data_IF_802564676865
#
_entry.id   IF_802564676865
#
_cell.length_a   1.000
_cell.length_b   1.000
_cell.length_c   1.000
_cell.angle_alpha   90.00
_cell.angle_beta   90.00
_cell.angle_gamma   90.00
#
_symmetry.space_group_name_H-M   'P 1'
#
loop_
_entity.id
_entity.type
_entity.pdbx_description
1 polymer ?
#
# COMPACT_ATOMS: atom_id res chain seq x y z
N UNK A 1 68.16 -8.74 -41.94
CA UNK A 1 66.89 -7.71 -41.18
C UNK A 1 65.79 -8.50 -40.50
N UNK A 2 65.61 -8.17 -39.71
CA UNK A 2 64.10 -8.86 -39.04
C UNK A 2 63.42 -8.01 -38.43
N UNK A 3 62.35 -8.35 -39.39
CA UNK A 3 60.79 -7.35 -39.25
C UNK A 3 60.52 -8.18 -37.77
N UNK A 4 59.81 -6.99 -36.79
CA UNK A 4 58.88 -7.41 -36.06
C UNK A 4 57.64 -7.07 -36.32
N UNK A 5 57.15 -8.17 -36.31
CA UNK A 5 55.39 -8.03 -36.48
C UNK A 5 54.80 -7.46 -35.27
N UNK A 6 54.54 -6.10 -35.09
CA UNK A 6 53.73 -5.69 -33.42
C UNK A 6 51.85 -6.29 -33.71
N UNK A 7 51.73 -6.85 -33.45
CA UNK A 7 50.52 -7.54 -33.15
C UNK A 7 49.68 -6.50 -31.96
N UNK A 8 49.37 -5.90 -32.22
CA UNK A 8 47.79 -4.94 -31.68
C UNK A 8 47.11 -5.85 -31.18
N UNK A 9 46.63 -6.55 -30.12
CA UNK A 9 45.16 -6.87 -29.41
C UNK A 9 44.83 -5.73 -28.80
N UNK A 10 43.59 -5.76 -29.45
CA UNK A 10 42.65 -4.38 -29.19
C UNK A 10 41.66 -5.55 -28.00
N UNK A 11 41.62 -5.11 -26.51
CA UNK A 11 40.33 -6.13 -25.72
C UNK A 11 39.70 -4.79 -25.75
N UNK A 12 38.75 -5.64 -26.49
CA UNK A 12 37.14 -5.09 -26.74
C UNK A 12 36.19 -5.27 -25.30
N UNK A 13 35.95 -4.44 -24.84
CA UNK A 13 35.51 -4.48 -23.02
C UNK A 13 33.96 -4.54 -23.73
N UNK A 14 33.25 -5.21 -24.06
CA UNK A 14 32.09 -5.16 -23.41
C UNK A 14 31.01 -4.94 -22.47
N UNK A 15 30.74 -3.66 -22.59
CA UNK A 15 29.83 -3.48 -21.52
C UNK A 15 28.94 -4.00 -21.76
N UNK A 16 28.32 -5.11 -21.20
CA UNK A 16 26.79 -5.31 -20.86
C UNK A 16 26.16 -4.66 -20.01
N UNK A 17 25.69 -3.44 -20.69
CA UNK A 17 24.00 -2.53 -19.43
C UNK A 17 23.20 -3.37 -19.45
N UNK A 18 22.84 -4.60 -18.39
CA UNK A 18 21.78 -5.50 -18.01
C UNK A 18 20.78 -4.13 -17.72
N UNK A 19 20.24 -3.77 -18.28
CA UNK A 19 19.05 -3.03 -18.03
C UNK A 19 18.11 -3.90 -17.21
N UNK A 20 18.40 -3.49 -15.90
CA UNK A 20 17.45 -4.58 -14.69
C UNK A 20 16.06 -3.67 -14.83
N UNK A 21 15.14 -4.19 -15.65
CA UNK A 21 13.50 -3.52 -15.63
C UNK A 21 13.39 -4.38 -14.34
N UNK A 22 12.96 -3.41 -13.57
CA UNK A 22 12.33 -3.62 -12.46
C UNK A 22 10.62 -3.53 -12.84
N UNK A 23 10.35 -5.01 -12.84
CA UNK A 23 9.07 -5.26 -13.37
C UNK A 23 8.06 -4.70 -11.86
N UNK A 24 7.23 -3.98 -12.22
CA UNK A 24 6.29 -3.22 -11.18
C UNK A 24 5.68 -4.64 -11.14
N UNK A 25 5.33 -5.17 -9.75
CA UNK A 25 4.88 -6.57 -9.37
C UNK A 25 3.17 -5.38 -9.58
N UNK A 26 1.92 -6.15 -10.35
CA UNK A 26 1.00 -6.15 -10.69
C UNK A 26 0.26 -6.00 -9.36
N UNK A 27 -0.27 -5.34 -8.44
CA UNK A 27 -0.79 -5.80 -7.19
C UNK A 27 -2.44 -6.15 -7.93
N UNK A 28 -2.56 -7.19 -7.35
CA UNK A 28 -3.82 -7.75 -8.31
C UNK A 28 -4.79 -7.82 -6.75
N UNK A 29 -5.85 -7.59 -7.40
CA UNK A 29 -7.37 -7.35 -6.56
C UNK A 29 -7.46 -8.61 -5.93
N UNK A 30 -7.56 -9.48 -4.64
CA UNK A 30 -8.23 -10.58 -4.95
C UNK A 30 -9.82 -10.48 -4.43
N UNK A 31 -10.03 -11.30 -5.26
CA UNK A 31 -11.97 -11.04 -5.13
C UNK A 31 -12.58 -11.51 -4.20
N UNK A 32 -11.56 -12.67 -3.34
CA UNK A 32 -11.82 -13.89 -2.26
C UNK A 32 -12.75 -12.81 -0.88
N UNK A 33 -12.41 -11.91 -0.46
CA UNK A 33 -12.44 -11.14 0.74
C UNK A 33 -12.20 -9.65 0.40
N UNK A 34 -13.10 -8.43 1.07
CA UNK A 34 -12.83 -7.45 0.86
C UNK A 34 -12.86 -7.06 2.69
N UNK A 35 -11.52 -5.84 2.95
CA UNK A 35 -12.28 -4.58 3.55
C UNK A 35 -11.94 -3.21 3.57
N UNK A 36 -13.07 -3.16 4.12
CA UNK A 36 -13.06 -1.78 3.75
C UNK A 36 -13.31 -0.83 5.08
N UNK A 37 -12.54 0.31 4.72
CA UNK A 37 -12.62 1.24 6.01
C UNK A 37 -12.56 2.64 6.15
N UNK A 38 -13.41 2.97 6.67
CA UNK A 38 -13.78 4.68 6.77
C UNK A 38 -13.04 4.96 7.76
N UNK A 39 -12.56 6.12 8.35
CA UNK A 39 -12.27 6.90 9.29
C UNK A 39 -12.37 8.28 9.34
N UNK A 40 -13.18 8.80 10.51
CA UNK A 40 -13.31 10.51 10.50
C UNK A 40 -11.97 10.66 11.81
N UNK A 41 -11.23 11.63 11.46
CA UNK A 41 -10.33 12.63 11.79
C UNK A 41 -11.34 13.17 13.29
N UNK A 42 -10.79 13.40 14.22
CA UNK A 42 -11.16 14.07 15.53
C UNK A 42 -11.13 15.92 14.40
N UNK A 43 -9.85 15.94 14.05
CA UNK A 43 -9.51 17.46 13.38
C UNK A 43 -9.61 17.18 12.00
N UNK A 44 -10.07 17.20 11.11
CA UNK A 44 -10.02 16.64 9.97
C UNK A 44 -9.20 18.04 8.84
N UNK A 45 -8.89 18.98 9.37
CA UNK A 45 -8.27 20.18 8.69
C UNK A 45 -7.38 20.17 9.17
N UNK A 46 -6.97 20.03 10.71
CA UNK A 46 -5.56 19.63 11.33
C UNK A 46 -4.70 19.00 10.37
N UNK A 47 -3.27 19.90 9.89
CA UNK A 47 -1.95 19.35 9.03
C UNK A 47 -1.20 18.38 9.81
N UNK A 48 -1.19 18.80 10.77
CA UNK A 48 -0.23 17.89 11.48
C UNK A 48 -0.92 16.44 11.96
N UNK A 49 -2.78 16.09 12.78
CA UNK A 49 -3.26 15.12 12.68
C UNK A 49 -3.13 14.60 11.34
N UNK A 50 -3.18 15.00 10.43
CA UNK A 50 -2.97 14.53 8.84
C UNK A 50 -2.40 13.47 8.78
N UNK A 51 -1.22 14.24 8.77
CA UNK A 51 0.58 13.67 8.73
C UNK A 51 0.53 12.78 9.72
N UNK A 52 0.46 12.39 10.58
CA UNK A 52 0.85 12.05 12.30
C UNK A 52 0.15 10.22 11.55
N UNK A 53 -1.28 10.82 11.18
CA UNK A 53 -2.33 9.40 10.97
C UNK A 53 -1.94 8.92 9.48
N UNK A 54 -1.55 9.62 8.29
CA UNK A 54 -1.01 9.30 7.19
C UNK A 54 1.02 8.19 7.32
N UNK A 55 1.23 8.69 8.40
CA UNK A 55 2.56 8.25 8.63
C UNK A 55 2.14 7.04 9.12
N UNK A 56 1.40 6.82 9.96
CA UNK A 56 1.22 5.72 10.86
C UNK A 56 0.49 4.59 9.93
N UNK A 57 -0.60 4.89 9.42
CA UNK A 57 -0.79 4.53 8.13
C UNK A 57 -0.08 3.49 7.26
N UNK A 58 0.73 4.31 6.69
CA UNK A 58 1.35 3.89 5.56
C UNK A 58 2.57 2.83 6.07
N UNK A 59 2.84 3.26 6.98
CA UNK A 59 3.67 2.66 8.17
C UNK A 59 3.03 0.76 8.38
N UNK A 60 2.02 1.16 9.21
CA UNK A 60 1.09 -0.13 8.98
C UNK A 60 1.34 -0.86 7.71
N UNK A 61 0.78 -0.38 6.85
CA UNK A 61 0.29 -1.03 5.59
C UNK A 61 1.91 -1.74 4.61
N UNK A 62 2.93 -0.87 4.94
CA UNK A 62 4.11 -1.72 4.72
C UNK A 62 4.76 -2.89 5.13
N UNK A 63 4.50 -2.75 6.58
CA UNK A 63 4.85 -4.12 7.62
C UNK A 63 3.60 -5.16 7.09
N UNK A 64 2.63 -4.61 7.06
CA UNK A 64 1.53 -5.73 7.23
C UNK A 64 1.95 -6.85 6.35
N UNK A 65 1.95 -8.52 7.02
CA UNK A 65 2.19 -9.44 5.94
C UNK A 65 1.06 -10.20 5.33
N UNK A 66 -0.34 -9.54 5.94
CA UNK A 66 -1.32 -10.32 5.33
C UNK A 66 -2.43 -9.46 4.14
N UNK A 67 -1.75 -8.21 4.55
CA UNK A 67 -3.11 -7.66 3.61
C UNK A 67 -2.11 -7.01 1.73
N UNK A 68 -3.22 -7.33 1.42
CA UNK A 68 -2.60 -7.28 -0.20
C UNK A 68 -4.01 -6.05 -1.04
N UNK A 69 -3.63 -5.47 -2.25
CA UNK A 69 -4.66 -4.79 -2.47
C UNK A 69 -4.77 -3.14 -1.79
N UNK A 70 -3.75 -2.66 -1.08
CA UNK A 70 -3.41 -1.23 -0.68
C UNK A 70 -3.59 0.13 -0.72
N UNK A 71 -5.13 -0.15 -0.70
CA UNK A 71 -5.25 1.73 -1.54
C UNK A 71 -5.58 2.59 0.04
N UNK A 72 -5.03 3.81 -0.36
CA UNK A 72 -5.58 4.66 0.81
C UNK A 72 -6.32 5.70 -0.02
N UNK A 73 -7.61 6.37 0.35
CA UNK A 73 -8.20 7.36 -0.43
C UNK A 73 -8.37 8.61 0.11
N UNK A 74 -8.86 9.54 0.18
CA UNK A 74 -9.78 10.82 0.66
C UNK A 74 -10.97 10.72 -0.18
N UNK A 75 -11.75 11.28 0.51
CA UNK A 75 -13.18 11.78 -0.49
C UNK A 75 -13.02 12.58 -1.72
N UNK A 76 -13.43 12.25 -2.92
CA UNK A 76 -13.30 12.73 -4.10
C UNK A 76 -14.45 13.64 -3.93
N UNK A 77 -14.94 14.20 -3.72
CA UNK A 77 -16.10 15.41 -3.62
C UNK A 77 -17.30 15.02 -4.81
N UNK A 78 -17.50 13.79 -5.12
CA UNK A 78 -18.37 13.57 -6.21
C UNK A 78 -19.53 14.77 -6.01
N UNK A 79 -20.49 14.77 -6.97
CA UNK A 79 -21.98 15.96 -6.24
C UNK A 79 -22.69 14.86 -6.72
N UNK A 80 -22.92 13.61 -6.21
CA UNK A 80 -24.33 13.01 -6.25
C UNK A 80 -24.77 12.61 -4.97
N UNK A 81 -26.30 12.54 -4.76
CA UNK A 81 -26.96 12.68 -3.62
C UNK A 81 -26.63 10.63 -2.71
N UNK A 82 -26.08 9.90 -3.19
CA UNK A 82 -25.94 9.04 -2.94
C UNK A 82 -24.46 8.83 -2.41
N UNK A 83 -23.87 9.60 -3.02
CA UNK A 83 -21.81 9.52 -2.08
C UNK A 83 -21.69 10.31 -1.03
N UNK A 84 -21.91 9.24 -0.12
CA UNK A 84 -20.85 10.07 1.23
C UNK A 84 -19.61 10.82 1.38
N UNK A 85 -19.57 11.94 1.43
CA UNK A 85 -17.79 12.62 1.73
C UNK A 85 -17.46 12.52 2.63
N UNK A 86 -18.22 12.53 3.42
CA UNK A 86 -17.95 12.60 5.62
C UNK A 86 -16.79 12.14 6.02
N UNK A 87 -16.21 11.37 5.43
CA UNK A 87 -15.14 10.49 6.01
C UNK A 87 -14.30 11.47 5.78
N UNK A 88 -12.66 11.23 6.34
CA UNK A 88 -11.36 11.72 6.09
C UNK A 88 -10.44 11.20 5.13
N UNK A 89 -10.77 9.58 5.63
CA UNK A 89 -9.85 8.63 4.63
C UNK A 89 -10.69 7.26 4.53
N UNK A 90 -10.32 6.51 3.37
CA UNK A 90 -10.55 5.68 3.22
C UNK A 90 -9.42 4.55 3.03
N UNK A 91 -9.49 3.07 3.41
CA UNK A 91 -8.62 2.19 3.41
C UNK A 91 -9.35 0.88 2.65
N UNK A 92 -8.80 0.55 1.61
CA UNK A 92 -9.59 -0.90 1.28
C UNK A 92 -8.23 -1.72 0.22
N UNK A 93 -8.05 -3.26 1.80
CA UNK A 93 -7.93 -4.50 1.71
C UNK A 93 -8.86 -5.03 0.98
N UNK A 94 -7.35 -6.30 0.38
CA UNK A 94 -8.26 -7.53 -0.05
C UNK A 94 -7.61 -8.57 0.68
N UNK A 95 -7.85 -9.74 0.75
CA UNK A 95 -7.19 -10.95 1.84
C UNK A 95 -7.88 -12.18 0.62
N UNK A 96 -6.75 -13.33 0.66
CA UNK A 96 -7.42 -14.59 0.21
C UNK A 96 -8.93 -15.34 1.15
N UNK A 97 -8.87 -15.34 2.30
CA UNK A 97 -9.84 -15.74 2.79
C UNK A 97 -10.22 -14.59 3.70
N UNK A 98 -11.19 -15.23 4.93
CA UNK A 98 -11.67 -14.52 6.09
C UNK A 98 -10.82 -15.05 7.15
N UNK A 99 -10.29 -16.43 7.37
CA UNK A 99 -9.19 -16.57 8.34
C UNK A 99 -7.71 -15.86 8.01
N UNK A 100 -7.14 -15.33 6.37
CA UNK A 100 -6.10 -14.77 6.70
C UNK A 100 -6.55 -13.03 7.51
N UNK A 101 -7.32 -12.90 6.83
CA UNK A 101 -8.20 -11.15 7.32
C UNK A 101 -8.52 -11.48 9.15
N UNK A 102 -8.36 -12.43 9.57
CA UNK A 102 -8.61 -12.91 11.00
C UNK A 102 -6.69 -12.92 11.63
N UNK A 103 -6.42 -13.43 10.40
CA UNK A 103 -5.02 -13.53 11.26
C UNK A 103 -4.45 -12.15 11.36
N UNK A 104 -4.07 -10.97 9.99
CA UNK A 104 -4.33 -9.50 10.37
C UNK A 104 -4.70 -8.42 10.99
N UNK A 105 -6.28 -8.79 11.98
CA UNK A 105 -6.58 -8.90 12.97
C UNK A 105 -5.50 -8.61 14.20
N UNK A 106 -4.62 -8.97 14.38
CA UNK A 106 -3.78 -9.99 15.38
C UNK A 106 -2.55 -9.37 15.10
N UNK A 107 -1.85 -9.20 13.76
CA UNK A 107 -0.85 -9.35 13.20
C UNK A 107 -0.01 -8.06 14.26
N UNK A 108 2.06 -7.82 14.66
CA UNK A 108 2.34 -6.93 15.05
C UNK A 108 1.87 -5.27 14.57
N UNK A 109 1.94 -5.42 13.42
CA UNK A 109 1.68 -4.51 12.61
C UNK A 109 0.42 -3.26 12.78
N UNK A 110 -0.40 -4.42 12.64
CA UNK A 110 -2.18 -3.94 13.02
C UNK A 110 -2.30 -3.44 14.32
N UNK A 111 -1.67 -4.12 15.60
CA UNK A 111 -1.59 -3.76 16.45
C UNK A 111 -1.18 -1.98 17.24
N UNK A 112 -0.10 -2.01 16.44
CA UNK A 112 0.70 -1.13 16.36
C UNK A 112 0.08 0.07 16.11
N UNK A 113 -0.39 0.08 14.39
CA UNK A 113 -1.37 1.01 14.51
C UNK A 113 -2.42 1.59 15.02
N UNK A 114 -3.18 0.54 15.71
CA UNK A 114 -4.12 1.00 16.39
C UNK A 114 -3.58 2.17 17.40
N UNK A 115 -2.91 1.21 18.58
CA UNK A 115 -1.87 2.10 19.30
C UNK A 115 -1.35 3.44 19.24
N UNK A 116 -0.77 3.48 17.99
CA UNK A 116 -0.29 4.78 17.72
C UNK A 116 -1.13 5.77 17.02
N UNK A 117 -1.98 6.00 16.36
CA UNK A 117 -2.89 5.89 15.41
C UNK A 117 -4.56 6.66 16.08
N UNK A 118 -5.22 5.68 17.28
CA UNK A 118 -6.62 5.57 17.20
C UNK A 118 -7.11 6.87 18.06
N UNK A 119 -6.36 7.70 18.58
CA UNK A 119 -6.82 8.70 19.47
C UNK A 119 -6.92 10.32 18.54
N UNK A 120 -6.20 9.71 16.69
CA UNK A 120 -6.92 11.21 15.89
C UNK A 120 -8.04 10.51 15.36
N UNK A 121 -9.04 9.50 15.53
CA UNK A 121 -10.12 9.43 14.85
C UNK A 121 -11.07 9.30 16.09
N UNK A 122 -12.15 9.60 15.63
CA UNK A 122 -13.44 9.62 16.10
C UNK A 122 -14.78 8.82 15.80
N UNK A 123 -14.40 8.54 15.04
CA UNK A 123 -14.81 7.19 14.19
C UNK A 123 -14.20 6.39 13.25
N UNK A 124 -14.67 4.97 13.42
CA UNK A 124 -14.11 4.11 12.42
C UNK A 124 -15.26 3.53 11.79
N UNK A 125 -15.16 3.01 10.67
CA UNK A 125 -16.88 2.07 10.07
C UNK A 125 -16.01 1.43 8.82
N UNK A 126 -16.04 -0.22 9.40
CA UNK A 126 -15.94 -1.38 8.54
C UNK A 126 -17.02 -1.64 7.79
N UNK A 127 -16.39 -2.13 6.41
CA UNK A 127 -17.13 -3.34 5.74
C UNK A 127 -16.52 -4.66 5.57
N UNK A 128 -16.59 -5.56 5.56
CA UNK A 128 -16.43 -6.50 4.58
C UNK A 128 -16.90 -7.45 4.53
N UNK A 129 -16.65 -8.36 2.89
CA UNK A 129 -17.49 -8.27 2.33
C UNK A 129 -16.62 -9.64 1.75
N UNK A 130 -17.28 -10.78 1.63
CA UNK A 130 -17.10 -12.33 0.86
C UNK A 130 -17.60 -12.22 -0.54
N UNK A 131 -16.54 -12.29 -1.27
CA UNK A 131 -16.69 -12.19 -2.85
C UNK A 131 -17.71 -13.18 -3.26
N UNK A 132 -18.38 -13.02 -4.33
CA UNK A 132 -19.66 -13.72 -5.08
C UNK A 132 -19.21 -13.74 -6.62
N UNK A 133 -18.97 -15.19 -7.11
CA UNK A 133 -18.49 -15.51 -8.38
C UNK A 133 -19.03 -14.24 -9.38
#
# INVERSE_FOLDING_TARGET
MKAYLKILIVIGVFNCVQSIHAQAQKVEFDKNFSHVVYFWLNNPDNAQDRQDFETSLKKFLRNSEYAQTKFIGVPANTPRDVVDNSYTYSLILTFPSKEVQDKYQKEPAHLLFIDEASHLWKKVQVYDSVGIE
#
